data_IF_176978147204
#
_entry.id   IF_176978147204
#
_cell.length_a   1.000
_cell.length_b   1.000
_cell.length_c   1.000
_cell.angle_alpha   90.00
_cell.angle_beta   90.00
_cell.angle_gamma   90.00
#
_symmetry.space_group_name_H-M   'P 1'
#
loop_
_entity.id
_entity.type
_entity.pdbx_description
1 polymer ?
#
# COMPACT_ATOMS: atom_id res chain seq x y z
N UNK A 1 -12.20 -57.08 9.14
CA UNK A 1 -11.04 -56.73 8.88
C UNK A 1 -10.51 -56.13 10.41
N UNK A 2 -9.08 -56.30 10.71
CA UNK A 2 -8.52 -56.04 11.85
C UNK A 2 -7.92 -54.76 11.78
N UNK A 3 -7.79 -53.70 12.37
CA UNK A 3 -6.58 -52.54 11.79
C UNK A 3 -5.20 -52.87 12.34
N UNK A 4 -4.47 -52.59 11.71
CA UNK A 4 -3.10 -53.02 11.74
C UNK A 4 -2.76 -52.54 13.44
N UNK A 5 -2.56 -53.81 14.35
CA UNK A 5 -2.18 -53.61 16.00
C UNK A 5 -1.26 -53.04 16.10
N UNK A 6 -0.27 -53.04 15.23
CA UNK A 6 1.36 -51.90 15.47
C UNK A 6 1.06 -49.97 15.24
N UNK A 7 0.12 -50.03 14.64
CA UNK A 7 -0.18 -48.60 14.28
C UNK A 7 -1.41 -47.94 14.94
N UNK A 8 -1.49 -47.10 15.90
CA UNK A 8 -2.56 -46.94 16.44
C UNK A 8 -2.88 -45.73 15.99
N UNK A 9 -4.14 -45.68 15.18
CA UNK A 9 -4.83 -44.68 14.31
C UNK A 9 -5.10 -43.61 15.33
N UNK A 10 -4.66 -41.98 15.16
CA UNK A 10 -4.87 -40.83 15.79
C UNK A 10 -4.27 -41.02 16.71
N UNK A 11 -2.81 -41.52 16.81
CA UNK A 11 -1.83 -41.48 17.99
C UNK A 11 -0.81 -40.17 17.45
N UNK A 12 -0.84 -39.10 18.48
CA UNK A 12 -0.09 -37.96 17.90
C UNK A 12 1.00 -37.54 17.56
N UNK A 13 1.65 -38.87 18.52
CA UNK A 13 3.16 -38.89 18.23
C UNK A 13 3.42 -39.58 16.66
N UNK A 14 2.78 -40.56 16.56
CA UNK A 14 3.10 -41.29 15.14
C UNK A 14 2.40 -39.66 13.92
N UNK A 15 1.24 -39.13 14.10
CA UNK A 15 1.23 -38.36 13.39
C UNK A 15 2.27 -36.93 12.81
N UNK A 16 2.72 -36.96 14.13
CA UNK A 16 3.85 -35.88 14.38
C UNK A 16 4.75 -36.08 13.17
N UNK A 17 5.13 -38.11 13.72
CA UNK A 17 6.22 -38.21 13.25
C UNK A 17 6.33 -38.27 11.71
N UNK A 18 4.66 -38.76 10.92
CA UNK A 18 4.66 -38.58 9.50
C UNK A 18 4.90 -36.85 9.25
N UNK A 19 4.19 -36.35 9.78
CA UNK A 19 4.05 -34.86 9.53
C UNK A 19 5.58 -34.14 9.28
N UNK A 20 6.16 -35.06 10.43
CA UNK A 20 7.98 -34.35 10.18
C UNK A 20 8.87 -35.13 8.79
N UNK A 21 8.44 -36.27 8.71
CA UNK A 21 8.98 -36.86 7.29
C UNK A 21 8.80 -36.10 6.38
N UNK A 22 7.36 -35.72 6.12
CA UNK A 22 6.73 -34.81 5.07
C UNK A 22 7.62 -33.42 4.64
N UNK A 23 7.70 -32.88 5.86
CA UNK A 23 8.41 -31.60 6.22
C UNK A 23 9.77 -31.95 5.69
N UNK A 24 11.14 -32.77 5.94
CA UNK A 24 11.54 -33.17 5.74
C UNK A 24 11.78 -33.49 4.39
N UNK A 25 10.92 -34.25 3.52
CA UNK A 25 10.76 -34.60 2.26
C UNK A 25 10.73 -33.19 1.49
N UNK A 26 9.37 -32.30 2.04
CA UNK A 26 9.09 -31.01 1.03
C UNK A 26 11.04 -30.31 0.97
N UNK A 27 11.59 -30.09 1.62
CA UNK A 27 12.71 -29.72 2.28
C UNK A 27 13.75 -30.25 0.91
N UNK A 28 13.78 -31.25 0.88
CA UNK A 28 14.96 -32.18 -0.05
C UNK A 28 14.44 -32.19 -1.35
N UNK A 29 13.29 -32.74 -1.63
CA UNK A 29 13.02 -32.09 -3.16
C UNK A 29 11.73 -30.98 -3.81
N UNK A 30 11.31 -30.44 -2.79
CA UNK A 30 11.02 -29.09 -3.26
C UNK A 30 11.51 -27.76 -4.08
N UNK A 31 11.04 -27.01 -4.39
CA UNK A 31 11.58 -25.34 -4.70
C UNK A 31 11.29 -24.14 -3.62
N UNK A 32 11.68 -23.79 -3.59
CA UNK A 32 11.30 -22.12 -2.75
C UNK A 32 10.97 -21.61 -3.28
N UNK A 33 9.55 -20.89 -3.01
CA UNK A 33 8.69 -20.05 -3.63
C UNK A 33 7.99 -19.24 -2.40
N UNK A 34 7.95 -18.03 -2.73
CA UNK A 34 7.14 -16.85 -1.94
C UNK A 34 5.79 -16.46 -2.13
N UNK A 35 5.16 -16.88 -1.21
CA UNK A 35 4.00 -16.62 -1.05
C UNK A 35 3.57 -15.04 -0.69
N UNK A 36 2.67 -14.61 -1.00
CA UNK A 36 2.45 -13.29 -0.61
C UNK A 36 0.47 -13.39 -0.65
N UNK A 37 0.60 -12.78 0.24
CA UNK A 37 -0.66 -12.77 1.30
C UNK A 37 -1.46 -11.67 0.57
N UNK A 38 -3.04 -11.71 0.63
CA UNK A 38 -3.71 -10.79 0.16
C UNK A 38 -4.33 -9.73 0.76
N UNK A 39 -4.28 -8.75 1.41
CA UNK A 39 -4.52 -8.19 1.88
C UNK A 39 -6.12 -6.85 1.72
N UNK A 40 -6.94 -7.05 2.51
CA UNK A 40 -8.55 -6.22 2.31
C UNK A 40 -7.93 -4.77 2.71
N UNK A 41 -8.23 -3.93 2.28
CA UNK A 41 -8.18 -2.37 2.80
C UNK A 41 -9.26 -1.98 3.57
N UNK A 42 -10.54 -2.09 2.07
CA UNK A 42 -11.90 -1.82 2.82
C UNK A 42 -12.97 -2.97 2.04
N UNK A 43 -13.82 -3.39 3.19
CA UNK A 43 -14.74 -3.90 2.95
C UNK A 43 -16.22 -3.25 3.20
N UNK A 44 -17.26 -3.31 2.08
CA UNK A 44 -18.41 -2.44 2.00
C UNK A 44 -19.27 -3.17 2.88
N UNK A 45 -19.58 -3.23 4.05
CA UNK A 45 -19.90 -3.74 4.90
C UNK A 45 -21.56 -4.01 4.70
N UNK A 46 -22.46 -3.28 3.58
CA UNK A 46 -23.74 -3.58 2.93
C UNK A 46 -23.66 -5.03 2.50
N UNK A 47 -22.33 -5.12 1.23
CA UNK A 47 -22.53 -5.99 0.52
C UNK A 47 -21.57 -7.20 0.26
N UNK A 48 -20.59 -6.73 1.73
CA UNK A 48 -19.28 -7.94 1.56
C UNK A 48 -18.48 -7.91 0.56
N UNK A 49 -18.25 -6.70 -0.12
CA UNK A 49 -17.53 -6.57 -1.41
C UNK A 49 -16.20 -6.27 -0.53
N UNK A 50 -14.68 -6.92 -1.36
CA UNK A 50 -13.59 -6.02 -1.35
C UNK A 50 -13.65 -5.04 -2.24
N UNK A 51 -13.23 -3.80 -1.83
CA UNK A 51 -13.13 -2.64 -3.01
C UNK A 51 -12.02 -2.42 -3.83
N UNK A 52 -10.81 -2.71 -2.38
CA UNK A 52 -9.46 -2.70 -2.86
C UNK A 52 -8.99 -3.52 -1.56
N UNK A 53 -7.41 -4.30 -2.87
CA UNK A 53 -6.63 -4.99 -1.77
C UNK A 53 -5.10 -4.41 -2.33
N UNK A 54 -4.34 -5.04 -1.50
CA UNK A 54 -2.97 -4.96 -1.33
C UNK A 54 -1.95 -6.15 -1.38
N UNK A 55 -1.03 -5.97 -1.82
CA UNK A 55 -0.13 -7.01 -1.48
C UNK A 55 1.10 -6.21 -0.86
N UNK A 56 1.52 -6.51 0.85
CA UNK A 56 2.41 -5.47 1.29
C UNK A 56 3.48 -6.27 1.75
N UNK A 57 3.19 -8.30 1.79
CA UNK A 57 4.46 -9.02 2.96
C UNK A 57 4.63 -9.66 1.63
N UNK A 58 5.10 -10.76 2.19
CA UNK A 58 6.17 -11.49 2.02
C UNK A 58 6.54 -12.60 2.07
N UNK A 59 6.41 -13.74 2.21
CA UNK A 59 7.09 -15.16 2.84
C UNK A 59 7.36 -16.32 2.00
N UNK A 60 8.94 -16.55 1.80
CA UNK A 60 9.30 -17.57 1.69
C UNK A 60 8.70 -19.13 2.28
N UNK A 61 8.57 -20.12 1.49
CA UNK A 61 8.38 -21.35 1.78
C UNK A 61 8.74 -22.57 1.18
N UNK A 62 8.80 -23.66 1.41
CA UNK A 62 9.38 -24.53 0.39
C UNK A 62 7.96 -25.48 0.23
N UNK A 63 7.77 -25.69 -1.36
CA UNK A 63 6.87 -25.92 -2.26
C UNK A 63 7.40 -27.29 -3.26
N UNK A 64 6.54 -28.48 -3.12
CA UNK A 64 6.47 -29.37 -4.31
C UNK A 64 6.03 -29.01 -5.29
N UNK A 65 6.34 -28.85 -6.67
CA UNK A 65 5.90 -29.29 -8.12
C UNK A 65 4.74 -30.28 -8.09
N UNK A 66 4.17 -30.30 -8.24
CA UNK A 66 3.36 -31.36 -8.57
C UNK A 66 3.18 -31.40 -10.24
N UNK A 67 2.34 -30.39 -10.67
CA UNK A 67 2.51 -30.18 -12.12
C UNK A 67 2.70 -28.62 -12.52
N UNK A 68 3.52 -28.17 -13.58
CA UNK A 68 3.72 -27.45 -14.20
C UNK A 68 3.30 -27.35 -15.63
N UNK A 69 2.79 -26.25 -16.00
CA UNK A 69 2.47 -25.98 -17.40
C UNK A 69 2.23 -26.97 -18.52
N UNK A 70 0.75 -27.77 -18.88
CA UNK A 70 0.49 -28.30 -19.72
C UNK A 70 0.94 -29.45 -20.02
N UNK A 71 2.01 -29.97 -19.56
CA UNK A 71 2.35 -31.64 -18.92
C UNK A 71 1.65 -32.63 -18.91
N UNK A 72 0.66 -31.75 -17.67
CA UNK A 72 -0.80 -32.41 -17.08
C UNK A 72 -1.98 -32.77 -18.25
N UNK A 73 -1.91 -32.20 -19.63
CA UNK A 73 -3.28 -32.73 -20.28
C UNK A 73 -3.88 -31.77 -19.78
N UNK A 74 -3.94 -30.77 -19.33
CA UNK A 74 -4.61 -30.05 -19.46
C UNK A 74 -5.27 -28.96 -20.49
N UNK A 75 -7.01 -29.73 -20.85
CA UNK A 75 -7.46 -29.54 -22.24
C UNK A 75 -6.92 -28.48 -22.58
N UNK A 76 -6.85 -27.75 -23.88
CA UNK A 76 -7.00 -26.59 -24.74
C UNK A 76 -8.56 -26.08 -24.56
N UNK A 77 -9.39 -25.47 -23.54
CA UNK A 77 -10.66 -24.80 -23.92
C UNK A 77 -10.82 -24.20 -25.39
N UNK A 78 -11.15 -25.00 -25.97
CA UNK A 78 -11.84 -24.19 -27.54
C UNK A 78 -13.23 -23.30 -26.89
N UNK A 79 -12.80 -22.20 -26.30
CA UNK A 79 -14.04 -21.35 -26.07
C UNK A 79 -14.06 -21.10 -27.28
N UNK A 80 -15.50 -20.13 -27.33
CA UNK A 80 -16.09 -19.39 -28.59
C UNK A 80 -15.77 -18.60 -29.48
N UNK A 81 -14.56 -18.19 -28.71
CA UNK A 81 -13.67 -16.74 -29.00
C UNK A 81 -12.35 -17.79 -29.24
N UNK A 82 -11.67 -18.79 -29.61
CA UNK A 82 -10.14 -19.12 -29.64
C UNK A 82 -9.89 -20.13 -28.86
N UNK A 83 -8.44 -20.51 -28.98
CA UNK A 83 -8.26 -21.34 -27.43
C UNK A 83 -7.34 -20.44 -26.48
N UNK A 84 -7.72 -20.73 -25.82
CA UNK A 84 -6.98 -20.94 -24.94
C UNK A 84 -6.46 -21.04 -23.69
N UNK A 85 -4.61 -21.56 -23.61
CA UNK A 85 -4.09 -22.07 -23.44
C UNK A 85 -4.03 -21.75 -21.73
N UNK A 86 -4.01 -22.55 -20.82
CA UNK A 86 -4.16 -22.44 -19.44
C UNK A 86 -3.12 -22.33 -18.92
N UNK A 87 -2.15 -21.75 -18.46
CA UNK A 87 -0.68 -22.42 -17.68
C UNK A 87 -1.41 -22.47 -16.16
N UNK A 88 -1.32 -24.21 -15.82
CA UNK A 88 -1.77 -24.53 -14.73
C UNK A 88 -0.37 -24.74 -13.87
N UNK A 89 -0.26 -24.16 -12.53
CA UNK A 89 0.80 -24.85 -11.55
C UNK A 89 0.19 -25.52 -10.35
N UNK A 90 0.46 -26.67 -10.18
CA UNK A 90 0.06 -27.92 -9.24
C UNK A 90 1.03 -27.56 -8.31
N UNK A 91 0.97 -26.96 -6.77
CA UNK A 91 1.78 -26.95 -5.78
C UNK A 91 1.11 -27.53 -4.66
N UNK A 92 2.38 -28.56 -3.48
CA UNK A 92 1.87 -28.98 -2.13
C UNK A 92 3.03 -28.32 -1.54
N UNK A 93 1.69 -27.85 -0.60
CA UNK A 93 3.38 -27.27 0.53
C UNK A 93 2.61 -27.82 2.24
N UNK A 94 3.59 -27.92 2.76
CA UNK A 94 3.19 -28.43 4.42
C UNK A 94 2.21 -27.74 5.18
N UNK A 95 1.32 -28.35 5.80
CA UNK A 95 -0.02 -27.59 6.35
C UNK A 95 1.30 -26.81 7.94
N UNK A 96 1.58 -28.02 8.52
CA UNK A 96 2.18 -27.58 9.93
C UNK A 96 3.46 -26.24 9.03
N UNK A 97 4.10 -26.27 8.13
CA UNK A 97 4.91 -25.72 7.63
C UNK A 97 4.49 -24.13 7.44
N UNK A 98 3.23 -23.89 6.90
CA UNK A 98 2.40 -22.50 6.79
C UNK A 98 2.10 -22.30 7.70
N UNK A 99 1.30 -22.94 9.07
CA UNK A 99 0.92 -22.75 10.23
C UNK A 99 1.89 -21.85 10.99
N UNK A 100 2.97 -22.64 11.40
CA UNK A 100 4.02 -22.20 11.99
C UNK A 100 5.24 -21.05 11.41
N UNK A 101 5.13 -21.06 10.20
CA UNK A 101 5.93 -19.36 9.61
C UNK A 101 5.00 -18.22 9.02
N UNK A 102 4.27 -18.79 8.65
CA UNK A 102 3.02 -17.97 7.78
C UNK A 102 2.69 -17.33 8.92
N UNK A 103 1.56 -18.14 9.03
CA UNK A 103 0.32 -17.98 9.86
C UNK A 103 0.72 -17.02 11.57
N UNK A 104 1.66 -17.36 11.33
CA UNK A 104 2.10 -16.45 12.86
C UNK A 104 1.68 -15.06 12.83
N UNK A 105 2.44 -14.51 11.49
CA UNK A 105 2.44 -13.33 11.02
C UNK A 105 0.96 -12.59 10.77
N UNK A 106 0.24 -13.54 10.24
CA UNK A 106 -1.37 -13.61 10.10
C UNK A 106 -2.30 -13.84 11.10
N UNK A 107 -1.85 -13.64 11.93
CA UNK A 107 -2.73 -14.21 13.17
C UNK A 107 -2.32 -13.19 14.71
N UNK A 108 -3.14 -12.66 15.19
CA UNK A 108 -3.06 -12.50 16.99
C UNK A 108 -2.13 -13.16 17.54
N UNK A 109 -1.75 -13.02 18.64
CA UNK A 109 -1.97 -13.89 19.98
C UNK A 109 -2.78 -14.89 20.72
N UNK A 110 -3.81 -14.88 20.21
CA UNK A 110 -4.88 -15.40 20.58
C UNK A 110 -5.34 -15.96 19.68
N UNK A 111 -4.84 -16.37 18.73
CA UNK A 111 -5.52 -17.15 17.40
C UNK A 111 -6.11 -16.31 16.45
N UNK A 112 -6.46 -15.09 16.42
CA UNK A 112 -7.91 -14.42 15.67
C UNK A 112 -7.20 -14.28 14.19
N UNK A 113 -7.88 -14.31 13.30
CA UNK A 113 -7.27 -13.62 12.25
C UNK A 113 -7.04 -12.19 12.69
N UNK A 114 -6.05 -11.59 11.60
CA UNK A 114 -5.42 -9.88 12.00
C UNK A 114 -6.80 -9.10 10.71
N UNK A 115 -6.91 -8.10 10.99
CA UNK A 115 -7.85 -7.48 10.08
C UNK A 115 -6.76 -7.14 8.78
N UNK A 116 -7.79 -7.59 8.07
CA UNK A 116 -7.24 -7.69 6.95
C UNK A 116 -6.95 -8.45 5.81
N UNK A 117 -6.60 -9.82 6.43
CA UNK A 117 -6.72 -10.78 6.06
C UNK A 117 -7.66 -11.82 6.24
N UNK A 118 -8.46 -13.01 4.97
CA UNK A 118 -9.93 -13.36 5.31
C UNK A 118 -9.00 -14.96 5.97
N UNK A 119 -8.38 -15.74 5.88
CA UNK A 119 -7.65 -16.65 6.95
C UNK A 119 -6.32 -16.48 7.41
N UNK A 120 -6.20 -17.13 7.99
CA UNK A 120 -5.02 -16.85 9.00
C UNK A 120 -3.94 -18.10 8.99
N UNK A 121 -4.25 -19.31 8.99
CA UNK A 121 -4.33 -20.69 9.42
C UNK A 121 -4.09 -21.57 7.76
N UNK A 122 -4.49 -21.12 7.12
CA UNK A 122 -3.96 -21.69 5.35
C UNK A 122 -4.39 -20.99 4.51
N UNK A 123 -3.78 -21.32 3.24
CA UNK A 123 -3.55 -20.69 1.75
C UNK A 123 -4.83 -20.01 1.97
N UNK A 124 -5.28 -18.75 1.17
CA UNK A 124 -6.80 -18.69 0.55
C UNK A 124 -6.19 -18.52 -1.02
N UNK A 125 -7.50 -18.62 -0.94
CA UNK A 125 -7.92 -18.27 -2.72
C UNK A 125 -7.82 -16.80 -2.91
N UNK A 126 -6.69 -16.48 -4.21
CA UNK A 126 -6.65 -15.29 -4.34
C UNK A 126 -5.16 -14.56 -3.81
N UNK A 127 -4.31 -15.05 -2.70
CA UNK A 127 -3.01 -15.53 -2.83
C UNK A 127 -2.60 -15.06 -3.94
N UNK A 128 -1.04 -14.70 -3.70
CA UNK A 128 -0.18 -14.87 -4.87
C UNK A 128 0.99 -15.59 -4.69
N UNK A 129 1.67 -16.62 -5.57
CA UNK A 129 2.66 -17.16 -4.82
C UNK A 129 3.76 -16.99 -6.31
N UNK A 130 5.03 -15.74 -5.74
CA UNK A 130 5.95 -16.34 -6.87
C UNK A 130 6.93 -17.47 -6.98
N UNK A 131 7.13 -17.46 -8.21
CA UNK A 131 7.78 -18.79 -8.65
C UNK A 131 9.39 -18.23 -9.14
N UNK A 132 10.20 -18.13 -8.38
CA UNK A 132 11.11 -17.61 -8.89
C UNK A 132 12.06 -18.52 -10.01
N UNK A 133 11.99 -19.50 -10.54
CA UNK A 133 12.62 -20.71 -11.42
C UNK A 133 11.99 -20.05 -12.71
N UNK A 134 10.74 -19.57 -13.26
CA UNK A 134 10.12 -18.95 -14.55
C UNK A 134 10.06 -17.12 -14.21
N UNK A 135 10.28 -16.72 -12.64
CA UNK A 135 9.69 -15.49 -12.44
C UNK A 135 8.79 -14.94 -12.97
N UNK A 136 7.79 -15.86 -12.49
CA UNK A 136 6.06 -15.73 -12.57
C UNK A 136 5.49 -15.67 -11.60
N UNK A 137 4.81 -14.45 -11.87
CA UNK A 137 3.38 -14.67 -10.71
C UNK A 137 2.35 -15.56 -10.75
N UNK A 138 1.83 -16.31 -9.88
CA UNK A 138 0.54 -16.94 -9.80
C UNK A 138 -0.37 -16.79 -8.79
N UNK A 139 -1.89 -16.61 -9.10
CA UNK A 139 -2.68 -16.77 -7.93
C UNK A 139 -3.31 -17.82 -7.77
N UNK A 140 -3.50 -18.10 -6.51
CA UNK A 140 -3.97 -19.33 -5.84
C UNK A 140 -5.97 -19.45 -6.19
N UNK A 141 -6.01 -20.16 -7.81
CA UNK A 141 -7.45 -20.34 -7.26
C UNK A 141 -8.44 -21.14 -6.70
N UNK A 142 -7.28 -22.11 -5.87
CA UNK A 142 -8.38 -23.23 -5.39
C UNK A 142 -7.18 -24.01 -4.55
N UNK A 143 -7.64 -24.33 -3.19
CA UNK A 143 -6.58 -24.97 -2.38
C UNK A 143 -7.44 -25.98 -2.00
N UNK A 144 -6.95 -27.12 -2.20
CA UNK A 144 -7.75 -28.58 -1.46
C UNK A 144 -6.84 -28.94 -0.30
N UNK A 145 -8.08 -28.98 0.43
CA UNK A 145 -7.36 -29.41 1.61
C UNK A 145 -7.95 -30.80 2.33
N UNK A 146 -8.73 -31.33 1.77
CA UNK A 146 -9.43 -32.62 1.66
C UNK A 146 -8.52 -33.55 0.63
N UNK A 147 -7.29 -34.01 0.70
CA UNK A 147 -7.24 -34.85 -0.16
C UNK A 147 -7.17 -36.50 0.02
N UNK A 148 -7.58 -37.51 -0.94
CA UNK A 148 -7.91 -38.41 -0.91
C UNK A 148 -7.95 -39.84 0.50
N UNK A 149 -6.16 -39.22 0.70
CA UNK A 149 -5.46 -40.27 1.55
C UNK A 149 -5.26 -39.64 2.59
N UNK A 150 -6.14 -40.40 3.48
CA UNK A 150 -5.96 -39.87 5.28
C UNK A 150 -4.95 -40.34 5.70
N UNK A 151 -3.71 -40.38 5.84
CA UNK A 151 -2.32 -41.18 6.97
C UNK A 151 -3.00 -40.84 7.76
N UNK A 152 -3.05 -41.81 8.71
CA UNK A 152 -3.19 -41.99 10.50
C UNK A 152 -4.36 -41.15 10.71
N UNK A 153 -5.36 -40.61 9.70
CA UNK A 153 -6.78 -39.77 10.57
C UNK A 153 -6.26 -38.36 10.54
N UNK A 154 -5.36 -37.71 9.70
CA UNK A 154 -4.81 -36.56 9.86
C UNK A 154 -4.29 -35.95 8.05
N UNK A 155 -4.16 -34.85 7.70
CA UNK A 155 -4.50 -34.01 6.78
C UNK A 155 -3.09 -33.16 6.66
N UNK A 156 -1.90 -33.82 6.08
CA UNK A 156 -0.54 -32.73 6.49
C UNK A 156 -0.20 -31.75 5.22
N UNK A 157 -0.78 -31.46 4.36
CA UNK A 157 -0.52 -30.99 3.12
C UNK A 157 -1.29 -30.39 2.52
N UNK A 158 -0.95 -29.11 2.26
CA UNK A 158 -2.25 -28.31 1.45
C UNK A 158 -1.94 -28.50 -0.22
N UNK A 159 -3.19 -29.14 -1.30
CA UNK A 159 -2.55 -28.96 -2.86
C UNK A 159 -3.30 -27.70 -3.08
N UNK A 160 -2.05 -26.81 -3.80
CA UNK A 160 -2.77 -25.08 -4.47
C UNK A 160 -3.10 -25.11 -6.14
N UNK A 161 -3.59 -25.13 -6.45
CA UNK A 161 -3.63 -25.08 -7.97
C UNK A 161 -3.84 -23.57 -8.37
N UNK A 162 -2.92 -22.94 -8.80
CA UNK A 162 -2.36 -21.74 -9.60
C UNK A 162 -2.97 -21.10 -10.62
N UNK A 163 -3.36 -19.98 -11.23
CA UNK A 163 -3.23 -19.85 -12.36
C UNK A 163 -2.18 -18.67 -12.80
N UNK A 164 -1.90 -18.04 -14.02
CA UNK A 164 -0.57 -16.97 -13.90
C UNK A 164 -1.61 -15.60 -13.77
N UNK A 165 -1.10 -14.61 -12.68
CA UNK A 165 -1.84 -13.51 -12.47
C UNK A 165 -1.50 -12.98 -13.08
N UNK A 166 -3.07 -12.03 -13.80
CA UNK A 166 -3.53 -10.72 -14.74
C UNK A 166 -3.77 -9.44 -13.48
N UNK A 167 -2.73 -8.71 -13.32
CA UNK A 167 -3.12 -7.46 -12.92
C UNK A 167 -4.13 -6.57 -13.28
N UNK A 168 -4.90 -6.24 -12.34
CA UNK A 168 -6.15 -5.72 -12.82
C UNK A 168 -5.95 -3.81 -12.03
N UNK A 169 -6.25 -3.87 -10.64
CA UNK A 169 -5.76 -2.57 -10.01
C UNK A 169 -5.27 -2.49 -8.49
N UNK A 170 -4.73 -3.87 -8.19
CA UNK A 170 -4.25 -4.06 -6.95
C UNK A 170 -2.85 -3.09 -7.14
N UNK A 171 -2.23 -2.80 -5.55
CA UNK A 171 -1.40 -2.40 -5.03
C UNK A 171 -0.62 -3.27 -4.21
N UNK A 172 1.01 -3.73 -5.28
CA UNK A 172 2.12 -4.69 -5.12
C UNK A 172 3.04 -3.53 -4.82
N UNK A 173 3.19 -4.10 -3.24
CA UNK A 173 4.78 -3.57 -3.09
C UNK A 173 5.14 -4.13 -1.70
N UNK A 174 5.73 -5.57 -2.14
CA UNK A 174 5.96 -6.73 -1.73
C UNK A 174 7.63 -6.78 -0.79
N UNK A 175 8.59 -6.00 -1.42
CA UNK A 175 9.31 -5.79 -0.64
C UNK A 175 10.55 -6.75 -1.55
N UNK A 176 10.43 -7.50 -2.08
CA UNK A 176 11.26 -7.96 -3.27
C UNK A 176 11.06 -7.48 -4.86
N UNK A 177 12.63 -6.68 -5.17
CA UNK A 177 12.76 -5.91 -5.98
C UNK A 177 12.20 -6.77 -7.19
N UNK A 178 12.50 -8.03 -7.65
CA UNK A 178 12.18 -9.05 -8.77
C UNK A 178 11.14 -8.87 -8.88
N UNK A 179 10.02 -8.62 -8.20
CA UNK A 179 8.63 -8.88 -8.02
C UNK A 179 7.75 -7.55 -8.58
N UNK A 180 7.98 -6.37 -7.47
CA UNK A 180 8.37 -5.11 -7.72
C UNK A 180 8.63 -4.62 -8.84
N UNK A 181 9.79 -4.75 -9.33
CA UNK A 181 9.88 -4.49 -10.56
C UNK A 181 8.99 -4.97 -12.30
N UNK A 182 8.52 -6.22 -11.80
CA UNK A 182 7.25 -6.69 -13.06
C UNK A 182 6.18 -5.91 -13.21
N UNK A 183 5.75 -5.79 -12.01
CA UNK A 183 4.56 -4.95 -11.98
C UNK A 183 4.53 -3.22 -12.91
N UNK A 184 6.06 -3.24 -12.49
CA UNK A 184 6.49 -1.25 -12.59
C UNK A 184 6.71 -1.31 -14.22
N UNK A 185 7.35 -2.48 -15.06
CA UNK A 185 7.56 -2.54 -15.87
C UNK A 185 6.46 -2.03 -17.19
N UNK A 186 5.05 -2.72 -16.54
CA UNK A 186 3.96 -2.82 -17.28
C UNK A 186 3.11 -1.46 -17.11
N UNK A 187 3.37 -0.94 -16.63
CA UNK A 187 2.36 0.50 -15.98
C UNK A 187 3.54 1.69 -16.33
N UNK A 188 2.99 3.25 -16.55
CA UNK A 188 3.49 4.18 -16.57
C UNK A 188 2.82 4.64 -15.19
N UNK A 189 3.71 4.61 -14.06
CA UNK A 189 3.64 5.66 -12.55
C UNK A 189 3.53 7.20 -13.18
N UNK A 190 2.73 7.46 -13.46
CA UNK A 190 3.32 9.38 -13.10
C UNK A 190 2.86 9.75 -12.01
N UNK A 191 3.80 10.06 -11.21
CA UNK A 191 3.70 10.83 -10.25
C UNK A 191 3.18 12.30 -10.15
N UNK A 192 2.23 12.23 -10.13
CA UNK A 192 1.63 13.93 -10.09
C UNK A 192 2.36 14.34 -9.49
N UNK A 193 3.12 15.23 -8.73
CA UNK A 193 3.28 16.37 -7.61
C UNK A 193 2.79 17.45 -8.33
N UNK A 194 1.32 18.20 -7.50
CA UNK A 194 0.37 18.73 -7.29
C UNK A 194 1.09 20.07 -6.51
N UNK A 195 1.59 20.83 -7.31
CA UNK A 195 2.24 22.02 -6.31
C UNK A 195 1.19 23.42 -6.75
N UNK A 196 0.72 23.54 -4.92
CA UNK A 196 -0.64 24.21 -5.17
C UNK A 196 -0.20 26.03 -5.53
N UNK A 197 -0.82 26.19 -6.20
CA UNK A 197 -0.59 27.31 -6.52
C UNK A 197 -0.88 28.56 -5.40
N UNK A 198 -0.12 29.16 -4.60
CA UNK A 198 -0.32 30.13 -3.59
C UNK A 198 -1.39 31.07 -3.86
N UNK A 199 -1.92 31.63 -2.73
CA UNK A 199 -2.87 32.72 -3.21
C UNK A 199 -2.09 33.79 -2.60
N UNK A 200 -1.71 35.34 -3.34
CA UNK A 200 -1.40 36.17 -2.57
C UNK A 200 -1.88 36.79 -1.50
N UNK A 201 -1.68 37.29 -0.37
CA UNK A 201 -2.11 38.33 0.21
C UNK A 201 -2.83 39.68 -0.08
N UNK A 202 -3.60 40.03 0.41
CA UNK A 202 -4.15 41.57 0.05
C UNK A 202 -4.32 42.20 1.84
N UNK A 203 -4.21 43.34 1.26
CA UNK A 203 -3.64 44.39 2.59
C UNK A 203 -4.17 45.91 2.19
N UNK A 204 -4.52 46.48 3.56
CA UNK A 204 -5.24 47.82 3.05
C UNK A 204 -4.44 48.48 4.35
N UNK A 205 -4.39 49.95 4.14
CA UNK A 205 -3.45 51.07 4.55
C UNK A 205 -4.92 51.94 5.14
N UNK A 206 -4.69 52.35 6.42
CA UNK A 206 -5.21 53.80 6.77
C UNK A 206 -3.86 54.66 7.20
N UNK A 207 -4.62 56.08 6.77
CA UNK A 207 -3.81 57.40 6.98
C UNK A 207 -4.15 58.37 8.04
N UNK A 208 -3.53 59.15 9.12
CA UNK A 208 -3.83 59.70 10.03
C UNK A 208 -2.57 60.98 9.65
N UNK A 209 -3.03 62.23 9.14
CA UNK A 209 -2.42 63.31 9.33
C UNK A 209 -0.97 63.08 8.08
N UNK A 210 -0.86 62.30 6.94
CA UNK A 210 -0.63 62.30 5.98
C UNK A 210 0.84 61.36 6.25
N UNK A 211 0.27 60.18 7.68
CA UNK A 211 1.15 59.30 7.60
C UNK A 211 0.25 58.25 7.45
N UNK A 212 1.20 56.72 7.37
CA UNK A 212 0.15 55.37 7.63
C UNK A 212 0.12 55.25 8.90
N UNK A 213 -0.67 55.24 9.51
CA UNK A 213 -1.24 54.63 10.40
C UNK A 213 -1.38 53.27 11.25
N UNK A 214 -1.70 52.39 10.28
CA UNK A 214 -1.87 51.00 10.50
C UNK A 214 -2.28 50.13 8.88
N UNK A 215 -1.72 48.91 8.88
CA UNK A 215 -2.09 47.96 7.97
C UNK A 215 -2.72 46.59 8.13
N UNK A 216 -3.92 47.19 7.82
CA UNK A 216 -4.69 45.68 7.78
C UNK A 216 -4.41 44.72 6.63
N UNK A 217 -4.25 43.42 7.58
CA UNK A 217 -4.65 42.41 5.91
C UNK A 217 -5.86 42.06 6.21
N UNK A 218 -6.31 42.13 4.84
CA UNK A 218 -7.72 41.70 4.35
C UNK A 218 -7.76 40.11 3.85
N UNK A 219 -7.19 39.55 3.23
CA UNK A 219 -6.86 38.19 3.31
C UNK A 219 -5.17 37.84 3.20
N UNK A 220 -5.04 36.60 5.03
CA UNK A 220 -3.58 36.14 4.46
C UNK A 220 -2.67 35.67 3.49
N UNK A 221 -3.62 35.17 2.24
CA UNK A 221 -2.85 34.40 1.28
C UNK A 221 -2.48 32.96 1.85
N UNK A 222 -1.77 32.36 1.13
CA UNK A 222 -1.00 31.42 1.44
C UNK A 222 -0.31 30.46 0.77
N UNK A 223 0.73 29.38 1.31
CA UNK A 223 1.19 28.66 0.47
C UNK A 223 2.72 29.55 0.03
N UNK A 224 3.47 30.48 1.30
CA UNK A 224 4.43 30.90 0.74
C UNK A 224 5.38 30.58 1.16
N UNK A 225 6.93 30.39 0.63
CA UNK A 225 8.05 29.72 1.23
C UNK A 225 8.59 30.70 1.84
N UNK A 226 8.66 32.16 1.90
CA UNK A 226 9.32 33.14 3.05
C UNK A 226 8.67 34.41 3.17
N UNK A 227 9.10 35.01 4.00
CA UNK A 227 8.33 36.55 4.18
C UNK A 227 8.32 37.41 2.78
N UNK A 228 7.57 37.50 2.35
CA UNK A 228 7.27 38.42 0.83
C UNK A 228 7.65 39.70 1.58
N UNK A 229 8.50 40.03 0.62
CA UNK A 229 8.62 42.02 0.51
C UNK A 229 6.94 42.29 0.69
N UNK A 230 7.24 43.47 1.62
CA UNK A 230 5.86 44.72 1.09
C UNK A 230 6.40 45.92 0.89
N UNK A 231 5.81 45.95 -0.62
CA UNK A 231 6.02 47.12 -1.76
C UNK A 231 4.90 48.56 -1.19
N UNK A 232 4.97 49.51 -0.91
CA UNK A 232 4.01 50.44 -0.71
C UNK A 232 4.06 51.60 -1.89
N UNK A 233 3.22 51.58 -1.96
CA UNK A 233 3.39 53.34 -3.05
C UNK A 233 4.10 54.42 -2.55
N UNK A 234 4.92 54.69 -3.31
CA UNK A 234 5.76 56.08 -2.89
C UNK A 234 5.22 57.06 -2.61
N UNK A 235 5.37 57.74 -1.36
CA UNK A 235 4.81 58.92 -1.44
C UNK A 235 4.91 60.18 -2.31
N UNK A 236 3.87 60.92 -2.34
CA UNK A 236 4.65 62.30 -2.89
C UNK A 236 5.45 63.22 -2.92
N UNK A 237 6.28 63.80 -4.23
CA UNK A 237 7.55 64.52 -3.69
C UNK A 237 7.43 65.69 -2.38
N UNK A 238 8.12 65.86 -1.55
CA UNK A 238 8.74 66.39 -0.87
C UNK A 238 8.37 65.08 0.58
N UNK A 239 7.63 64.39 0.40
CA UNK A 239 7.22 63.20 1.70
C UNK A 239 8.35 62.07 1.60
N UNK A 240 8.20 61.31 2.91
CA UNK A 240 9.16 59.75 3.15
C UNK A 240 7.86 58.71 3.00
N UNK A 241 8.54 57.55 2.17
CA UNK A 241 8.19 56.44 2.12
C UNK A 241 8.31 55.68 3.32
N UNK A 242 6.76 55.14 3.00
CA UNK A 242 6.19 54.54 4.20
C UNK A 242 7.17 53.22 3.96
N UNK A 243 7.57 52.12 5.23
CA UNK A 243 7.98 50.53 5.15
C UNK A 243 7.23 49.70 6.41
N UNK A 244 7.19 48.66 5.99
CA UNK A 244 6.41 47.37 6.90
C UNK A 244 6.77 45.96 5.86
N UNK A 245 7.14 45.07 7.33
CA UNK A 245 7.69 44.04 6.97
C UNK A 245 6.72 42.92 7.53
N UNK A 246 6.34 42.21 6.71
CA UNK A 246 5.23 40.56 6.97
C UNK A 246 5.67 39.86 7.83
N UNK A 247 4.98 39.31 8.66
CA UNK A 247 4.99 38.60 9.68
C UNK A 247 4.07 37.30 9.51
N UNK A 248 4.95 36.51 9.03
CA UNK A 248 4.58 34.58 8.98
C UNK A 248 3.89 33.92 10.33
N UNK A 249 2.72 33.22 10.07
CA UNK A 249 2.67 32.28 11.20
C UNK A 249 2.40 30.75 9.61
N UNK A 250 2.63 29.62 10.99
CA UNK A 250 2.26 28.33 9.95
C UNK A 250 0.94 28.26 10.30
N UNK A 251 0.15 27.67 9.05
CA UNK A 251 -1.31 26.69 9.66
C UNK A 251 -1.28 25.51 9.11
N UNK A 252 -2.26 24.68 10.10
CA UNK A 252 -2.06 23.26 9.87
C UNK A 252 -3.54 23.28 8.87
N UNK A 253 -3.90 22.63 7.66
CA UNK A 253 -4.90 22.35 7.41
C UNK A 253 -5.01 20.55 7.31
N UNK A 254 -6.15 20.52 8.73
CA UNK A 254 -6.15 19.14 8.46
C UNK A 254 -5.38 18.11 8.54
N UNK A 255 -4.49 18.28 9.45
CA UNK A 255 -3.59 17.37 9.84
C UNK A 255 -2.40 16.83 9.21
N UNK A 256 -2.32 16.99 7.86
CA UNK A 256 -1.38 16.67 6.96
C UNK A 256 -0.03 18.10 6.15
N UNK A 257 -0.63 19.26 5.86
CA UNK A 257 -0.19 19.87 5.18
C UNK A 257 -0.05 21.28 6.03
N UNK A 258 1.20 21.78 6.40
CA UNK A 258 1.58 23.16 7.34
C UNK A 258 1.55 23.60 6.26
N UNK A 259 1.15 25.03 6.04
CA UNK A 259 1.26 26.33 5.11
C UNK A 259 1.31 27.80 5.89
N UNK A 260 2.50 28.41 4.96
CA UNK A 260 2.69 29.68 5.60
C UNK A 260 1.87 30.77 4.81
N UNK A 261 1.19 31.62 5.65
CA UNK A 261 0.21 32.63 5.60
C UNK A 261 1.13 34.38 6.47
N UNK A 262 0.64 35.30 6.12
CA UNK A 262 0.90 35.97 6.50
C UNK A 262 -0.22 36.56 8.44
N UNK A 263 -0.05 36.66 9.47
CA UNK A 263 -0.77 36.69 10.52
C UNK A 263 -0.52 38.32 10.59
N UNK A 264 0.52 39.18 10.29
CA UNK A 264 0.40 40.60 10.65
C UNK A 264 1.60 41.20 9.33
N UNK A 265 1.09 42.72 9.36
CA UNK A 265 2.52 43.52 8.70
C UNK A 265 2.68 44.29 9.87
N UNK A 266 3.72 44.47 10.27
CA UNK A 266 4.63 45.39 11.44
C UNK A 266 4.78 46.61 10.40
N UNK A 267 4.39 47.82 10.62
CA UNK A 267 5.00 48.88 10.00
C UNK A 267 6.28 49.54 10.64
N UNK A 268 6.89 49.19 9.88
CA UNK A 268 8.51 49.82 10.50
C UNK A 268 8.73 51.60 10.09
N UNK A 269 8.18 52.03 8.95
CA UNK A 269 8.18 53.60 9.10
C UNK A 269 6.85 53.99 8.52
N UNK A 270 6.40 54.63 9.17
CA UNK A 270 4.91 55.42 8.35
C UNK A 270 5.10 56.24 7.51
N UNK A 271 6.19 56.73 7.13
CA UNK A 271 5.92 57.88 6.24
C UNK A 271 5.64 59.39 6.71
N UNK A 272 5.64 59.84 5.55
CA UNK A 272 5.04 61.25 5.58
C UNK A 272 4.29 61.64 4.08
N UNK A 273 3.92 62.54 4.10
CA UNK A 273 3.73 63.62 2.76
C UNK A 273 2.16 62.95 2.24
N UNK A 274 2.05 61.49 2.58
CA UNK A 274 0.70 60.77 1.71
C UNK A 274 -0.83 61.73 1.89
N UNK A 275 -1.23 62.06 0.75
CA UNK A 275 -2.54 62.38 0.42
C UNK A 275 -3.90 61.41 0.03
N UNK A 276 -3.75 60.09 0.00
CA UNK A 276 -4.06 59.50 -0.69
C UNK A 276 -3.56 57.72 0.20
N UNK A 277 -4.39 57.42 0.96
CA UNK A 277 -3.60 56.13 1.27
C UNK A 277 -3.04 54.86 0.24
N UNK A 278 -1.91 54.59 0.73
CA UNK A 278 -0.51 53.57 -0.20
C UNK A 278 -1.30 52.11 -0.65
N UNK A 279 -1.23 51.87 -1.92
CA UNK A 279 -1.51 50.17 -2.12
C UNK A 279 -0.39 49.38 -1.74
N UNK A 280 -0.60 48.53 -0.70
CA UNK A 280 -0.23 47.54 -0.70
C UNK A 280 0.22 46.35 -1.51
N UNK A 281 1.35 45.75 -2.27
CA UNK A 281 1.52 45.17 -2.92
C UNK A 281 2.47 44.30 -2.36
N UNK A 282 2.70 42.72 -2.51
CA UNK A 282 3.05 41.31 -1.80
C UNK A 282 4.51 41.40 -2.64
N UNK A 283 5.61 41.29 -2.91
CA UNK A 283 6.72 40.50 -4.05
C UNK A 283 7.19 39.51 -3.26
N UNK A 284 7.17 37.93 -3.86
CA UNK A 284 7.68 37.06 -3.25
C UNK A 284 7.69 35.71 -3.99
#
# INVERSE_FOLDING_TARGET
>A
MTLNPFFLQGSQSEQNLVQQLINEQLRMYGVEVVYIPRKFLNEKTVIKENILSTFDESYSIEAYVKSYAGFGGGGDILSKFGVQAKDELSLIISKERFEDYIGVFMTDADGNVLDGYKLGHRPSEGDLIWFPLTDVIYEIKFVEHEVEFYQLQDLYVYELTCEPFEYEDEIIDTGIEDVDDTFQKSGYAVKLTLAGIGVTATATTTLVDGAVSQIYVLNDGYNYSSAPTIALTAAPPGGTNATAVAIMTDRSSSGINTYKSISEILLTNPGSGYTTAPTVRFIG
#
